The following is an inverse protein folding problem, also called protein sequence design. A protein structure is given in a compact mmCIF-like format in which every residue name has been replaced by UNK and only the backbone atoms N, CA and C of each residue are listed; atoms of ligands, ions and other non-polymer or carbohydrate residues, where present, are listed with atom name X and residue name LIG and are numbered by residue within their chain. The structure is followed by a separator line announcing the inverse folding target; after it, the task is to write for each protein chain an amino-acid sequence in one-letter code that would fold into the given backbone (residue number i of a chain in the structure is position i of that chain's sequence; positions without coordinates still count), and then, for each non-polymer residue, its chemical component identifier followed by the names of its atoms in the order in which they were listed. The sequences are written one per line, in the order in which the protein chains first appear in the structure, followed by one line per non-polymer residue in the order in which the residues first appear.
data_IF_818883242473
#
_entry.id   IF_818883242473
#
_cell.length_a   1.000
_cell.length_b   1.000
_cell.length_c   1.000
_cell.angle_alpha   90.00
_cell.angle_beta   90.00
_cell.angle_gamma   90.00
#
_symmetry.space_group_name_H-M   'P 1'
#
loop_
_entity.id
_entity.type
_entity.pdbx_description
1 polymer ?
#
# COMPACT_ATOMS: atom_id res chain seq x y z
N UNK A 1 -12.76 5.94 3.58
CA UNK A 1 -12.32 4.61 2.92
C UNK A 1 -11.81 3.69 5.03
N UNK A 2 -10.98 4.00 5.42
CA UNK A 2 -10.22 3.46 6.61
C UNK A 2 -11.39 3.92 7.32
N UNK A 3 -12.04 5.17 7.69
CA UNK A 3 -12.54 5.79 9.02
C UNK A 3 -14.05 4.55 8.19
N UNK A 4 -14.62 4.25 7.30
CA UNK A 4 -15.95 3.65 7.29
C UNK A 4 -15.53 1.98 7.86
N UNK A 5 -14.49 1.44 7.15
CA UNK A 5 -14.33 0.05 8.02
C UNK A 5 -13.69 0.34 9.09
N UNK A 6 -13.21 1.48 9.90
CA UNK A 6 -13.11 1.20 11.70
C UNK A 6 -14.47 1.29 12.30
N UNK A 7 -15.47 1.61 11.76
CA UNK A 7 -17.04 1.70 11.68
C UNK A 7 -17.69 0.21 11.68
N UNK A 8 -17.39 -0.99 10.97
CA UNK A 8 -17.82 -1.68 11.08
C UNK A 8 -17.55 -2.82 12.21
N UNK A 9 -18.15 -3.80 12.93
CA UNK A 9 -17.83 -5.12 13.69
C UNK A 9 -16.69 -5.27 13.22
N UNK A 10 -15.58 -5.15 14.38
CA UNK A 10 -14.11 -5.73 14.02
C UNK A 10 -13.12 -5.03 13.13
N UNK A 11 -13.75 -3.38 12.77
CA UNK A 11 -13.20 -2.76 12.65
C UNK A 11 -11.58 -1.73 13.23
N UNK A 12 -11.91 -2.08 14.40
CA UNK A 12 -10.63 -2.16 15.05
C UNK A 12 -9.61 -3.54 15.01
N UNK A 13 -9.64 -4.81 14.80
CA UNK A 13 -9.22 -5.61 14.41
C UNK A 13 -8.07 -5.40 13.13
N UNK A 14 -8.49 -4.18 12.06
CA UNK A 14 -7.70 -4.36 11.13
C UNK A 14 -6.75 -3.20 10.81
N UNK A 15 -5.34 -3.99 11.04
CA UNK A 15 -4.13 -3.24 10.76
C UNK A 15 -3.88 -2.56 9.18
N UNK A 16 -3.40 -1.26 9.55
CA UNK A 16 -3.28 -0.71 8.28
C UNK A 16 -2.04 0.07 8.18
N UNK A 17 -1.47 -0.57 7.04
CA UNK A 17 -0.15 -0.15 6.87
C UNK A 17 -0.17 0.00 4.74
N UNK A 18 0.81 1.03 4.86
CA UNK A 18 1.17 1.68 3.25
C UNK A 18 1.43 3.25 3.28
N UNK A 19 1.15 3.62 1.96
CA UNK A 19 1.10 5.03 1.87
C UNK A 19 -0.10 5.56 1.18
N UNK A 20 -0.77 6.96 1.69
CA UNK A 20 -1.78 7.63 1.69
C UNK A 20 -1.93 9.01 2.27
N UNK A 21 -3.12 9.64 1.85
CA UNK A 21 -2.57 11.07 1.97
C UNK A 21 -2.58 11.66 3.34
N UNK A 22 -3.10 13.18 3.71
CA UNK A 22 -3.08 13.13 5.08
C UNK A 22 -4.59 12.28 5.98
N UNK A 23 -4.98 12.63 5.17
CA UNK A 23 -6.50 11.94 5.81
C UNK A 23 -6.35 10.20 6.11
N UNK A 24 -5.72 9.78 5.16
CA UNK A 24 -5.36 7.96 5.92
C UNK A 24 -4.60 7.71 6.49
N UNK A 25 -3.60 8.86 6.73
CA UNK A 25 -2.51 8.45 8.08
C UNK A 25 -3.41 9.31 9.49
N UNK A 26 -4.51 10.30 9.17
CA UNK A 26 -5.20 10.61 10.37
C UNK A 26 -6.35 9.63 11.06
N UNK A 27 -6.51 8.95 9.76
CA UNK A 27 -7.06 7.65 9.86
C UNK A 27 -6.74 6.44 10.57
N UNK A 28 -4.84 6.49 10.99
CA UNK A 28 -4.43 5.27 11.98
C UNK A 28 -3.67 4.05 10.81
N UNK A 29 -3.77 4.79 9.61
CA UNK A 29 -2.54 4.24 8.99
C UNK A 29 -1.35 3.92 9.24
N UNK A 30 -0.81 3.16 10.12
CA UNK A 30 0.29 3.01 10.47
C UNK A 30 1.65 3.65 9.60
N UNK A 31 2.27 4.66 9.41
CA UNK A 31 3.36 4.72 8.47
C UNK A 31 4.37 3.97 9.24
N UNK A 32 4.95 2.95 8.96
CA UNK A 32 6.01 2.18 9.36
C UNK A 32 7.48 3.18 8.31
N UNK A 33 7.50 4.50 8.02
CA UNK A 33 8.37 5.28 7.75
C UNK A 33 8.65 6.46 8.78
N UNK A 34 9.48 6.39 9.30
CA UNK A 34 9.28 8.31 10.01
C UNK A 34 9.64 8.77 8.90
N UNK A 35 8.78 9.32 8.03
CA UNK A 35 8.61 10.62 7.00
C UNK A 35 8.40 11.85 7.87
N UNK A 36 7.88 11.27 9.31
CA UNK A 36 7.71 13.05 9.70
C UNK A 36 9.08 14.74 9.40
N UNK A 37 8.60 15.06 8.27
CA UNK A 37 7.55 16.28 8.53
C UNK A 37 6.58 16.42 7.39
N UNK A 38 6.46 15.95 6.30
CA UNK A 38 5.58 16.68 4.94
C UNK A 38 5.16 14.80 4.37
N UNK A 39 5.31 13.92 4.74
CA UNK A 39 4.81 12.68 3.65
C UNK A 39 3.38 13.27 2.92
N UNK A 40 2.33 13.03 3.78
CA UNK A 40 1.53 13.71 3.61
C UNK A 40 1.48 14.79 1.77
N UNK A 41 1.96 15.79 1.70
CA UNK A 41 2.20 16.40 0.80
C UNK A 41 2.80 15.72 -0.17
N UNK A 42 4.01 15.22 0.58
CA UNK A 42 4.81 14.36 -0.06
C UNK A 42 4.50 13.10 -1.36
N UNK A 43 3.04 12.35 -0.81
CA UNK A 43 3.24 10.89 -1.79
C UNK A 43 2.67 12.26 -3.20
N UNK A 44 1.68 13.02 -3.21
CA UNK A 44 1.15 13.41 -4.63
C UNK A 44 2.60 14.19 -5.40
N UNK A 45 3.33 15.06 -4.96
CA UNK A 45 4.28 15.45 -5.40
C UNK A 45 5.77 14.36 -5.52
N UNK A 46 5.98 13.01 -4.87
CA UNK A 46 6.32 12.12 -4.95
C UNK A 46 5.72 11.34 -6.76
N UNK A 47 4.74 11.25 -6.61
CA UNK A 47 3.81 11.13 -8.02
C UNK A 47 4.25 12.04 -9.38
N UNK A 48 4.91 12.84 -9.00
CA UNK A 48 4.89 13.78 -10.04
C UNK A 48 6.55 13.91 -10.53
N UNK A 49 7.65 13.22 -9.19
CA UNK A 49 8.54 13.24 -9.68
C UNK A 49 9.22 11.20 -10.04
N UNK A 50 9.54 10.95 -11.49
CA UNK A 50 9.83 9.66 -11.53
C UNK A 50 10.44 8.78 -10.90
N UNK A 51 11.68 9.73 -10.36
CA UNK A 51 12.89 9.30 -9.45
C UNK A 51 12.06 8.55 -7.39
N UNK A 52 11.66 10.08 -7.56
CA UNK A 52 10.92 9.61 -6.32
C UNK A 52 9.84 8.39 -6.06
N UNK A 53 8.70 8.58 -7.25
CA UNK A 53 8.07 7.28 -7.41
C UNK A 53 8.48 5.93 -7.31
N UNK A 54 9.93 6.20 -8.34
CA UNK A 54 10.70 4.56 -8.04
C UNK A 54 10.63 4.10 -6.74
N UNK A 55 11.37 4.63 -6.06
CA UNK A 55 11.74 4.51 -4.87
C UNK A 55 10.66 4.18 -3.78
N UNK A 56 9.61 5.16 -3.45
CA UNK A 56 8.27 4.54 -3.07
C UNK A 56 7.15 3.72 -3.72
N UNK A 57 7.70 2.89 -5.20
CA UNK A 57 7.29 1.66 -5.29
C UNK A 57 7.70 0.43 -4.70
N UNK A 58 9.83 0.56 -4.65
CA UNK A 58 10.36 -0.19 -4.20
C UNK A 58 10.21 -0.37 -2.17
N UNK A 59 9.91 0.59 -2.08
CA UNK A 59 9.83 0.73 -0.55
C UNK A 59 8.14 -0.33 -0.34
N UNK A 60 6.99 0.23 -1.19
CA UNK A 60 5.73 -0.77 -0.37
C UNK A 60 5.78 -2.09 -1.19
N UNK A 61 6.44 -2.49 -2.35
CA UNK A 61 6.68 -3.55 -2.43
C UNK A 61 7.62 -4.51 -1.55
N UNK A 62 8.18 -3.84 -0.99
CA UNK A 62 9.45 -4.50 0.51
C UNK A 62 8.72 -4.95 1.51
N UNK A 63 7.98 -3.94 1.95
CA UNK A 63 6.64 -3.24 2.98
C UNK A 63 5.78 -4.53 2.71
N UNK A 64 4.96 -4.38 1.43
CA UNK A 64 4.21 -5.74 1.24
C UNK A 64 4.37 -7.20 1.16
N UNK A 65 6.05 -7.68 0.75
CA UNK A 65 6.47 -8.60 0.62
C UNK A 65 7.01 -9.08 1.71
N UNK A 66 6.97 -8.44 2.84
CA UNK A 66 7.75 -8.26 4.20
C UNK A 66 6.27 -8.64 5.19
N UNK A 67 5.20 -7.94 5.13
CA UNK A 67 4.11 -7.95 5.86
C UNK A 67 3.29 -8.89 5.39
N UNK A 68 3.30 -9.68 4.49
CA UNK A 68 2.40 -10.57 4.30
C UNK A 68 0.77 -10.01 4.00
N UNK A 69 0.38 -8.97 4.03
CA UNK A 69 -1.07 -8.28 4.17
C UNK A 69 -2.18 -9.29 3.53
N UNK A 70 -3.72 -9.45 4.22
CA UNK A 70 -4.43 -10.19 3.77
C UNK A 70 -5.22 -9.74 2.38
N UNK A 71 -4.65 -8.06 2.28
CA UNK A 71 -5.45 -7.22 1.25
C UNK A 71 -4.95 -5.84 0.70
N UNK A 72 -4.42 -6.21 -0.77
CA UNK A 72 -3.93 -4.75 -1.15
C UNK A 72 -4.97 -3.96 -1.73
N UNK A 73 -5.01 -2.52 -1.28
CA UNK A 73 -6.35 -1.69 -2.03
C UNK A 73 -5.48 -0.58 -2.58
N UNK A 74 -5.44 -0.32 -3.95
CA UNK A 74 -4.85 0.53 -4.65
C UNK A 74 -5.70 1.30 -5.62
N UNK A 75 -5.42 2.45 -5.02
CA UNK A 75 -6.80 3.43 -5.58
C UNK A 75 -5.97 5.11 -6.16
N UNK A 76 -6.48 5.44 -7.02
CA UNK A 76 -6.67 6.72 -7.74
C UNK A 76 -5.38 6.83 -9.25
N UNK A 77 -4.50 6.22 -9.13
CA UNK A 77 -3.47 6.00 -10.02
C UNK A 77 -3.33 4.93 -10.84
N UNK A 78 -3.62 4.44 -11.90
CA UNK A 78 -3.80 3.34 -12.50
C UNK A 78 -2.53 2.72 -13.58
N UNK A 79 -1.74 4.10 -13.78
CA UNK A 79 -0.70 3.57 -13.77
C UNK A 79 0.59 3.07 -12.74
N UNK A 80 0.44 3.15 -11.60
CA UNK A 80 1.24 2.61 -10.60
C UNK A 80 0.44 1.46 -9.67
N UNK A 81 -0.78 1.66 -9.88
CA UNK A 81 -1.67 0.07 -9.96
C UNK A 81 -1.62 -0.86 -10.37
N UNK A 82 -1.36 -0.94 -11.93
CA UNK A 82 -1.15 -1.87 -12.56
C UNK A 82 0.19 -2.46 -12.67
N UNK A 83 1.03 -1.55 -12.38
CA UNK A 83 2.60 -2.25 -12.27
C UNK A 83 2.84 -2.75 -11.02
N UNK A 84 2.34 -2.10 -9.72
CA UNK A 84 2.11 -2.49 -8.43
C UNK A 84 1.70 -4.06 -8.56
N UNK A 85 0.00 -4.03 -8.71
CA UNK A 85 -0.26 -5.53 -8.89
C UNK A 85 0.83 -6.60 -9.75
N UNK A 86 0.86 -5.93 -11.10
CA UNK A 86 1.79 -7.00 -11.28
C UNK A 86 2.83 -7.78 -10.87
N UNK A 87 3.56 -6.57 -10.03
CA UNK A 87 5.11 -7.05 -9.24
C UNK A 87 4.56 -7.91 -8.18
N UNK A 88 3.35 -7.75 -7.49
CA UNK A 88 3.02 -8.91 -6.64
C UNK A 88 2.71 -10.39 -7.20
N UNK A 89 2.06 -10.02 -8.17
CA UNK A 89 1.45 -11.35 -8.90
C UNK A 89 2.76 -12.09 -9.47
N UNK A 90 3.71 -10.84 -10.11
CA UNK A 90 5.02 -11.72 -10.09
C UNK A 90 5.80 -12.48 -9.10
N UNK A 91 5.92 -11.56 -8.57
CA UNK A 91 6.70 -12.42 -6.37
C UNK A 91 5.61 -13.43 -6.38
N UNK A 92 4.12 -13.65 -6.62
CA UNK A 92 4.01 -15.02 -6.24
C UNK A 92 3.99 -15.90 -7.21
N UNK A 93 4.23 -15.72 -8.30
CA UNK A 93 4.81 -16.95 -9.23
C UNK A 93 6.52 -17.13 -9.55
N UNK A 94 7.41 -16.23 -9.17
CA UNK A 94 8.69 -16.90 -9.15
C UNK A 94 9.54 -17.12 -7.63
N UNK A 95 8.35 -17.93 -6.59
CA UNK A 95 8.84 -18.36 -5.47
C UNK A 95 9.47 -17.39 -4.33
N UNK A 96 8.68 -16.42 -3.85
CA UNK A 96 8.81 -15.75 -3.11
C UNK A 96 9.05 -16.67 -1.32
N UNK A 97 10.29 -17.81 -1.40
CA UNK A 97 10.17 -18.65 -0.56
C UNK A 97 9.40 -19.78 -0.81
N UNK A 98 9.83 -20.81 -0.95
CA UNK A 98 9.70 -22.38 -1.64
C UNK A 98 8.59 -22.64 -0.38
N UNK A 99 7.86 -22.18 0.49
CA UNK A 99 6.84 -22.12 1.47
C UNK A 99 5.76 -20.96 1.58
N UNK A 100 6.03 -19.85 0.85
CA UNK A 100 4.80 -19.08 0.77
C UNK A 100 3.34 -19.14 0.47
N UNK A 101 2.06 -18.83 0.85
CA UNK A 101 1.15 -19.11 0.69
C UNK A 101 0.46 -17.62 0.63
N UNK A 102 1.13 -17.04 0.71
CA UNK A 102 0.89 -15.27 1.06
C UNK A 102 -0.07 -15.09 -0.41
N UNK A 103 -1.47 -14.80 -0.26
CA UNK A 103 -2.94 -14.29 -1.25
C UNK A 103 -3.48 -13.36 -1.61
N UNK A 104 -2.78 -12.07 -1.07
CA UNK A 104 -3.05 -10.94 -0.72
C UNK A 104 -4.60 -10.53 -1.92
N UNK A 105 -5.83 -10.03 -1.55
CA UNK A 105 -6.53 -9.98 -1.97
C UNK A 105 -6.53 -8.63 -2.84
N UNK A 106 -6.45 -8.79 -4.22
CA UNK A 106 -5.96 -6.63 -4.77
C UNK A 106 -6.95 -6.14 -5.14
N UNK A 107 -7.40 -5.32 -4.72
CA UNK A 107 -8.37 -4.42 -4.66
C UNK A 107 -8.13 -2.88 -5.81
N UNK A 108 -8.56 -2.50 -6.79
CA UNK A 108 -8.27 -1.56 -7.41
C UNK A 108 -9.45 -0.36 -7.15
N UNK A 109 -9.51 0.47 -6.58
CA UNK A 109 -10.33 1.19 -7.18
C UNK A 109 -9.99 2.86 -8.08
N UNK A 110 -10.39 2.86 -8.58
CA UNK A 110 -10.42 3.81 -9.97
C UNK A 110 -11.60 4.61 -9.34
N UNK A 111 -11.61 6.29 -9.20
CA UNK A 111 -12.42 7.12 -8.97
C UNK A 111 -12.42 7.50 -10.19
#
# INVERSE_FOLDING_TARGET
MIEAIRQQPSGDEIDFIGAGGPKMEAAALRPEFDLSEHAVVGIWEVLKNYFKFRRLFRHLFELATRREPDAIVLIDYPGFNLRFAKAIRRYKVQGGGAFSEWQPKIVCYVS
#
